data_IF_929175012903
#
_entry.id   IF_929175012903
#
_cell.length_a   1.000
_cell.length_b   1.000
_cell.length_c   1.000
_cell.angle_alpha   90.00
_cell.angle_beta   90.00
_cell.angle_gamma   90.00
#
_symmetry.space_group_name_H-M   'P 1'
#
loop_
_entity.id
_entity.type
_entity.pdbx_description
1 polymer ?
#
# COMPACT_ATOMS: atom_id res chain seq x y z
N UNK A 1 -4.47 -17.48 18.38
CA UNK A 1 -5.68 -16.68 17.49
C UNK A 1 -4.42 -15.82 16.38
N UNK A 2 -4.48 -16.39 15.29
CA UNK A 2 -4.20 -15.98 14.02
C UNK A 2 -4.88 -14.49 13.61
N UNK A 3 -4.30 -12.77 13.27
CA UNK A 3 -5.32 -11.88 12.59
C UNK A 3 -5.07 -12.31 11.69
N UNK A 4 -7.00 -12.13 11.15
CA UNK A 4 -7.40 -11.78 9.78
C UNK A 4 -6.65 -11.05 9.56
N UNK A 5 -6.22 -11.01 8.36
CA UNK A 5 -5.61 -9.60 7.57
C UNK A 5 -4.14 -9.88 6.88
N UNK A 6 -3.68 -9.53 5.91
CA UNK A 6 -2.75 -10.38 4.64
C UNK A 6 -1.46 -9.21 5.55
N UNK A 7 -0.71 -9.75 6.62
CA UNK A 7 0.25 -8.97 6.81
C UNK A 7 1.41 -8.52 5.62
N UNK A 8 1.26 -8.23 4.44
CA UNK A 8 1.96 -8.46 2.92
C UNK A 8 1.58 -7.58 2.26
N UNK A 9 2.13 -6.37 1.97
CA UNK A 9 1.87 -5.73 0.63
C UNK A 9 2.94 -6.26 -0.42
N UNK A 10 2.19 -7.15 -1.48
CA UNK A 10 3.37 -7.35 -2.91
C UNK A 10 3.53 -6.20 -3.77
N UNK A 11 4.62 -5.53 -4.17
CA UNK A 11 4.59 -4.89 -4.88
C UNK A 11 5.52 -5.13 -6.38
N UNK A 12 4.99 -5.02 -7.37
CA UNK A 12 6.23 -4.86 -8.19
C UNK A 12 6.35 -4.06 -9.00
N UNK A 13 7.35 -3.18 -9.28
CA UNK A 13 7.44 -1.81 -9.84
C UNK A 13 8.47 -2.08 -11.11
N UNK A 14 7.60 -1.69 -11.99
CA UNK A 14 9.11 -1.91 -13.14
C UNK A 14 8.93 -0.28 -14.13
N UNK A 15 10.60 -0.30 -14.33
CA UNK A 15 10.99 0.97 -14.93
C UNK A 15 11.13 1.90 -13.61
N UNK A 16 12.51 1.39 -12.43
CA UNK A 16 12.31 2.11 -11.59
C UNK A 16 13.88 2.12 -11.24
N UNK A 17 14.30 3.94 -10.99
CA UNK A 17 15.71 4.31 -11.33
C UNK A 17 15.96 4.24 -9.83
N UNK A 18 17.07 4.14 -9.94
CA UNK A 18 17.92 4.36 -8.54
C UNK A 18 18.17 5.40 -7.34
N UNK A 19 17.79 5.12 -5.88
CA UNK A 19 17.11 6.01 -4.96
C UNK A 19 15.98 6.48 -5.11
N UNK A 20 15.23 6.18 -6.20
CA UNK A 20 13.12 6.10 -6.02
C UNK A 20 12.68 5.92 -4.65
N UNK A 21 12.59 6.94 -3.92
CA UNK A 21 11.29 6.95 -2.67
C UNK A 21 10.25 6.79 -3.06
N UNK A 22 9.59 5.25 -2.88
CA UNK A 22 7.95 5.37 -2.81
C UNK A 22 7.34 5.79 -1.44
N UNK A 23 6.35 5.99 -1.18
CA UNK A 23 5.15 5.90 -0.29
C UNK A 23 3.60 5.08 -0.38
N UNK A 24 3.78 4.18 0.32
CA UNK A 24 2.85 3.35 0.26
C UNK A 24 1.83 3.83 1.25
N UNK A 25 0.75 4.13 0.79
CA UNK A 25 -0.28 4.94 1.45
C UNK A 25 -1.63 3.73 1.47
N UNK A 26 -2.38 4.06 2.36
CA UNK A 26 -3.58 3.55 2.61
C UNK A 26 -4.63 4.11 2.80
N UNK A 27 -5.78 4.98 2.10
CA UNK A 27 -6.66 5.61 1.98
C UNK A 27 -7.79 5.68 2.02
N UNK A 28 -8.16 6.16 2.94
CA UNK A 28 -10.32 6.37 2.75
C UNK A 28 -10.83 7.18 1.88
N UNK A 29 -11.23 6.32 0.47
CA UNK A 29 -11.78 7.54 -0.37
C UNK A 29 -13.19 7.74 0.17
N UNK A 30 -13.90 7.44 1.31
CA UNK A 30 -15.48 8.20 1.20
C UNK A 30 -14.57 9.51 2.27
N UNK A 31 -13.69 9.30 3.03
CA UNK A 31 -13.40 10.23 3.64
C UNK A 31 -12.03 11.37 3.25
N UNK A 32 -11.56 10.92 2.13
CA UNK A 32 -9.80 11.29 2.05
C UNK A 32 -9.26 11.34 2.30
N UNK A 33 -8.95 10.81 3.00
CA UNK A 33 -8.08 10.50 4.76
C UNK A 33 -7.35 9.54 4.52
N UNK A 34 -5.76 10.07 4.41
CA UNK A 34 -4.60 8.72 4.64
C UNK A 34 -4.66 7.87 6.07
N UNK A 35 -5.00 6.89 5.70
CA UNK A 35 -5.23 6.06 7.46
C UNK A 35 -3.41 5.74 7.75
N UNK A 36 -3.01 5.22 6.76
CA UNK A 36 -1.71 4.42 7.00
C UNK A 36 -0.60 4.62 5.78
N UNK A 37 0.84 5.63 5.93
CA UNK A 37 1.48 6.39 5.86
C UNK A 37 3.27 5.32 5.69
N UNK A 38 3.22 4.64 4.88
CA UNK A 38 5.12 4.11 4.99
C UNK A 38 6.10 4.53 3.57
N UNK A 39 7.14 5.17 3.82
CA UNK A 39 8.30 5.28 3.29
C UNK A 39 8.85 4.35 2.95
N UNK A 40 9.47 3.88 1.61
CA UNK A 40 10.22 3.02 1.19
C UNK A 40 11.08 3.11 0.46
N UNK A 41 12.54 3.23 0.73
CA UNK A 41 13.98 3.65 -0.73
C UNK A 41 14.22 2.59 -1.03
N UNK A 42 14.38 2.87 -2.36
CA UNK A 42 14.62 1.42 -3.05
C UNK A 42 16.14 2.06 -3.40
N UNK A 43 17.09 0.91 -3.13
CA UNK A 43 18.63 1.11 -2.85
C UNK A 43 19.12 0.82 -4.38
N UNK A 44 20.15 1.71 -4.05
CA UNK A 44 20.84 2.12 -5.73
C UNK A 44 22.03 0.91 -5.82
N UNK A 45 21.88 0.32 -6.60
CA UNK A 45 22.27 -0.89 -7.21
C UNK A 45 21.47 -2.07 -7.86
N UNK A 46 19.72 -1.60 -7.78
CA UNK A 46 18.74 -2.22 -7.96
C UNK A 46 18.45 -1.50 -9.47
N UNK A 47 19.44 -2.14 -10.53
CA UNK A 47 19.17 -1.83 -12.23
C UNK A 47 18.17 -1.80 -12.52
N UNK A 48 17.92 -0.70 -13.31
CA UNK A 48 16.87 -0.38 -14.15
C UNK A 48 16.12 -1.72 -14.77
N UNK A 49 14.85 -2.16 -13.97
CA UNK A 49 14.87 -3.30 -14.17
C UNK A 49 12.89 -3.59 -13.17
N UNK A 50 12.39 -4.59 -13.15
CA UNK A 50 11.59 -4.52 -12.54
C UNK A 50 11.55 -5.30 -10.80
N UNK A 51 11.32 -4.72 -9.63
CA UNK A 51 11.67 -4.89 -8.34
C UNK A 51 10.68 -5.43 -8.07
N UNK A 52 10.56 -6.39 -7.00
CA UNK A 52 9.36 -6.82 -6.43
C UNK A 52 9.93 -6.48 -4.95
N UNK A 53 8.64 -5.65 -3.80
CA UNK A 53 8.62 -5.07 -2.70
C UNK A 53 8.36 -6.07 -2.35
N UNK A 54 8.39 -6.60 -0.72
CA UNK A 54 7.24 -7.28 0.10
C UNK A 54 7.44 -6.17 1.40
N UNK A 55 6.44 -5.56 1.04
CA UNK A 55 5.68 -4.60 2.20
C UNK A 55 5.15 -5.15 3.61
N UNK A 56 6.02 -5.36 4.64
CA UNK A 56 4.94 -5.64 6.13
C UNK A 56 3.91 -4.58 6.29
N UNK A 57 2.54 -4.89 6.02
CA UNK A 57 1.57 -3.94 6.46
C UNK A 57 1.56 -4.31 8.19
N UNK A 58 1.21 -3.40 8.72
CA UNK A 58 0.46 -3.22 10.45
C UNK A 58 -0.97 -3.56 9.96
N UNK A 59 -1.87 -3.79 11.58
CA UNK A 59 -2.68 -4.69 11.06
C UNK A 59 -3.86 -2.86 10.67
N UNK A 60 -4.66 -3.06 9.55
CA UNK A 60 -4.79 -1.82 8.78
C UNK A 60 -6.21 -2.31 9.46
N UNK A 61 -6.37 -1.10 10.49
CA UNK A 61 -7.55 -0.60 10.80
C UNK A 61 -8.60 0.10 9.73
N UNK A 62 -9.89 -0.72 10.15
CA UNK A 62 -10.58 -0.25 9.20
C UNK A 62 -12.06 0.45 9.84
N UNK A 63 -12.00 1.75 9.99
CA UNK A 63 -12.76 2.10 11.36
C UNK A 63 -14.30 2.15 10.86
N UNK A 64 -14.82 1.83 9.16
CA UNK A 64 -15.82 1.68 8.55
C UNK A 64 -16.32 0.87 7.81
N UNK A 65 -17.09 0.20 6.87
CA UNK A 65 -17.80 -0.33 5.73
C UNK A 65 -17.12 0.95 4.96
N UNK A 66 -16.71 0.31 3.45
CA UNK A 66 -16.65 1.69 2.36
C UNK A 66 -15.73 1.44 1.51
N UNK A 67 -15.13 1.99 0.35
CA UNK A 67 -14.14 2.25 -0.18
C UNK A 67 -12.98 2.71 0.44
N UNK A 68 -11.57 1.85 0.41
CA UNK A 68 -10.26 2.58 0.23
C UNK A 68 -9.50 1.96 -0.32
N UNK A 69 -8.65 2.87 -0.51
CA UNK A 69 -7.72 2.56 -1.37
C UNK A 69 -6.14 2.61 -1.04
N UNK A 70 -4.83 1.26 -1.79
CA UNK A 70 -3.57 0.97 -1.29
C UNK A 70 -2.56 1.65 -2.18
N UNK A 71 -2.08 2.73 -2.34
CA UNK A 71 -1.52 3.44 -3.31
C UNK A 71 -0.15 3.20 -2.52
N UNK A 72 0.10 3.71 -3.91
CA UNK A 72 2.03 3.97 -4.69
C UNK A 72 2.39 5.41 -5.13
N UNK A 73 2.82 5.62 -4.18
CA UNK A 73 2.95 7.43 -4.53
C UNK A 73 4.70 7.80 -4.33
N UNK A 74 4.82 7.97 -5.78
CA UNK A 74 6.27 8.49 -6.29
C UNK A 74 6.40 9.71 -6.38
N UNK A 75 7.09 10.81 -5.55
CA UNK A 75 7.18 12.11 -5.84
C UNK A 75 6.13 12.76 -5.74
N UNK A 76 5.22 12.33 -5.44
CA UNK A 76 4.08 13.24 -5.12
C UNK A 76 2.72 12.63 -6.33
N UNK A 77 3.33 11.62 -6.76
CA UNK A 77 1.89 11.15 -7.91
C UNK A 77 1.95 9.88 -7.65
N UNK A 78 0.98 9.35 -8.04
CA UNK A 78 -0.10 7.90 -7.38
C UNK A 78 0.61 6.97 -9.15
N UNK A 79 2.04 5.83 -8.80
CA UNK A 79 2.08 6.06 -9.86
C UNK A 79 1.17 4.07 -9.88
N UNK A 80 0.28 4.03 -8.83
CA UNK A 80 -0.16 2.37 -8.60
C UNK A 80 -1.59 2.80 -7.52
N UNK A 81 -2.61 1.96 -7.85
CA UNK A 81 -3.72 1.53 -7.21
C UNK A 81 -3.95 0.85 -7.10
N UNK A 82 -4.73 0.23 -5.78
CA UNK A 82 -5.25 -0.88 -5.63
C UNK A 82 -6.87 -0.68 -4.88
N UNK A 83 -8.10 -0.52 -5.12
CA UNK A 83 -9.24 -0.54 -4.55
C UNK A 83 -9.88 -1.97 -3.70
N UNK A 84 -9.64 -1.59 -2.41
CA UNK A 84 -10.21 -2.55 -1.65
C UNK A 84 -11.83 -2.09 -0.84
N UNK A 85 -12.60 -3.07 -1.13
CA UNK A 85 -13.65 -2.53 -0.50
C UNK A 85 -13.37 -3.91 1.13
N UNK A 86 -14.15 -3.19 2.02
CA UNK A 86 -14.20 -3.50 3.19
C UNK A 86 -15.37 -3.64 3.77
N UNK A 87 -16.39 -4.72 3.85
CA UNK A 87 -17.74 -4.86 4.33
C UNK A 87 -17.66 -4.84 5.96
N UNK A 88 -18.78 -5.06 6.53
CA UNK A 88 -19.03 -5.42 7.91
C UNK A 88 -19.30 -6.99 8.15
N UNK A 89 -18.37 -7.57 8.41
CA UNK A 89 -18.53 -8.82 8.52
C UNK A 89 -19.75 -9.55 9.48
N UNK A 90 -20.95 -9.49 8.77
CA UNK A 90 -22.28 -9.86 9.48
C UNK A 90 -22.44 -11.03 9.77
N UNK A 91 -21.17 -11.80 10.71
CA UNK A 91 -21.25 -12.64 11.13
C UNK A 91 -20.84 -13.09 12.70
N UNK A 92 -21.40 -12.53 13.75
CA UNK A 92 -20.99 -12.49 15.08
C UNK A 92 -22.41 -12.57 15.70
#
# INVERSE_FOLDING_TARGET
>A
GGVPGSPYAYISLTDVCDSTTIELQFVSLSRNRVLFEKKILIERGTRLGTIEIVAPLPPLKVPEPGTYALEIVCEGEIIGSSKIIAELDDNA
#
